data_IF_251656364290
#
_entry.id   IF_251656364290
#
_cell.length_a   1.000
_cell.length_b   1.000
_cell.length_c   1.000
_cell.angle_alpha   90.00
_cell.angle_beta   90.00
_cell.angle_gamma   90.00
#
_symmetry.space_group_name_H-M   'P 1'
#
loop_
_entity.id
_entity.type
_entity.pdbx_description
1 polymer ?
#
# COMPACT_ATOMS: atom_id res chain seq x y z
N UNK A 1 -10.52 3.34 -7.76
CA UNK A 1 -10.06 3.63 -8.98
C UNK A 1 -9.01 3.07 -9.08
N UNK A 2 -8.23 2.70 -9.98
CA UNK A 2 -6.98 1.75 -10.21
C UNK A 2 -6.01 3.37 -10.39
N UNK A 3 -6.37 4.15 -11.11
CA UNK A 3 -5.34 5.38 -11.18
C UNK A 3 -4.97 6.14 -9.43
N UNK A 4 -6.08 6.29 -8.67
CA UNK A 4 -5.31 6.31 -7.12
C UNK A 4 -4.24 5.52 -6.43
N UNK A 5 -4.23 3.91 -7.22
CA UNK A 5 -3.35 2.95 -6.70
C UNK A 5 -2.11 3.01 -7.40
N UNK A 6 -2.60 3.72 -8.50
CA UNK A 6 -1.17 3.87 -9.25
C UNK A 6 -0.08 4.91 -8.47
N UNK A 7 -1.29 5.99 -8.36
CA UNK A 7 -0.10 7.30 -8.20
C UNK A 7 0.42 6.77 -6.81
N UNK A 8 -0.03 6.20 -5.57
CA UNK A 8 0.28 5.95 -4.64
C UNK A 8 1.27 4.86 -4.35
N UNK A 9 1.64 4.37 -5.96
CA UNK A 9 2.54 3.08 -5.85
C UNK A 9 3.52 3.58 -6.20
N UNK A 10 3.68 5.08 -6.95
CA UNK A 10 5.15 5.48 -7.74
C UNK A 10 6.04 5.67 -7.04
N UNK A 11 7.18 4.99 -7.11
CA UNK A 11 8.66 5.01 -6.59
C UNK A 11 8.74 3.96 -5.27
N UNK A 12 7.53 3.55 -5.46
CA UNK A 12 7.93 1.39 -4.77
C UNK A 12 8.84 0.75 -5.47
N UNK A 13 9.16 -0.51 -4.83
CA UNK A 13 9.62 -1.26 -5.59
C UNK A 13 8.54 -1.99 -5.44
N UNK A 14 8.36 -3.44 -6.35
CA UNK A 14 7.94 -4.35 -6.62
C UNK A 14 7.43 -5.08 -5.32
N UNK A 15 8.42 -5.49 -4.92
CA UNK A 15 8.11 -5.80 -3.16
C UNK A 15 7.75 -4.84 -2.00
N UNK A 16 7.66 -4.08 -2.25
CA UNK A 16 6.79 -2.72 -1.05
C UNK A 16 5.22 -2.99 -1.98
N UNK A 17 4.91 -3.02 -2.95
CA UNK A 17 3.77 -3.10 -3.96
C UNK A 17 3.28 -4.83 -3.24
N UNK A 18 3.99 -5.40 -3.65
CA UNK A 18 3.52 -6.63 -3.38
C UNK A 18 2.82 -6.67 -1.68
N UNK A 19 4.02 -6.80 -0.84
CA UNK A 19 3.62 -7.00 0.40
C UNK A 19 1.83 -5.40 0.96
N UNK A 20 2.03 -4.41 0.39
CA UNK A 20 0.96 -3.81 0.54
C UNK A 20 -0.03 -4.43 -0.30
N UNK A 21 -0.19 -5.42 -0.66
CA UNK A 21 -1.37 -5.68 -1.16
C UNK A 21 -1.83 -6.67 -0.70
N UNK A 22 -0.69 -7.62 -0.25
CA UNK A 22 -0.90 -8.87 0.76
C UNK A 22 -0.89 -8.68 2.27
N UNK A 23 -1.02 -7.40 2.77
CA UNK A 23 -1.11 -6.67 4.25
C UNK A 23 -2.80 -6.42 4.03
N UNK A 24 -3.41 -5.63 2.87
CA UNK A 24 -4.79 -5.46 3.10
C UNK A 24 -5.95 -6.44 2.64
N UNK A 25 -4.95 -7.70 2.00
CA UNK A 25 -6.57 -8.51 1.59
C UNK A 25 -5.91 -9.97 3.10
N UNK A 26 -5.19 -10.16 3.31
CA UNK A 26 -4.90 -10.09 5.19
C UNK A 26 -5.82 -10.02 5.95
N UNK A 27 -5.80 -8.49 6.22
CA UNK A 27 -6.80 -8.18 7.29
C UNK A 27 -8.42 -8.46 6.48
N UNK A 28 -8.77 -8.43 5.17
CA UNK A 28 -9.81 -8.40 4.75
C UNK A 28 -10.00 -10.12 4.98
N UNK A 29 -9.34 -11.12 5.15
CA UNK A 29 -9.46 -12.40 5.16
C UNK A 29 -9.69 -12.30 6.84
N UNK A 30 -8.98 -11.90 7.86
CA UNK A 30 -9.33 -11.77 9.17
C UNK A 30 -10.29 -11.16 9.23
N UNK A 31 -11.12 -10.56 8.80
CA UNK A 31 -12.41 -9.64 9.28
C UNK A 31 -13.60 -10.17 8.54
N UNK A 32 -13.42 -11.46 7.49
CA UNK A 32 -14.44 -12.05 7.08
C UNK A 32 -14.81 -11.54 5.94
N UNK A 33 -14.56 -10.30 5.71
CA UNK A 33 -15.02 -9.58 4.24
C UNK A 33 -14.58 -10.34 2.96
N UNK A 34 -15.08 -10.57 1.47
CA UNK A 34 -14.87 -11.11 0.63
C UNK A 34 -14.42 -10.15 -0.40
N UNK A 35 -14.22 -8.64 0.13
CA UNK A 35 -13.74 -7.62 -0.43
C UNK A 35 -12.88 -6.80 0.01
N UNK A 36 -11.74 -6.08 -0.80
CA UNK A 36 -11.41 -4.93 -0.21
C UNK A 36 -11.32 -3.60 -1.16
N UNK A 37 -11.09 -2.90 -0.94
CA UNK A 37 -11.79 -1.55 -1.12
C UNK A 37 -10.16 -0.75 -1.80
N UNK A 38 -10.34 0.18 -2.67
CA UNK A 38 -9.21 1.34 -2.90
C UNK A 38 -8.74 1.73 -2.27
N UNK A 39 -9.14 2.11 -1.73
CA UNK A 39 -8.64 3.15 0.01
C UNK A 39 -8.08 2.27 0.95
N UNK A 40 -8.55 1.20 1.63
CA UNK A 40 -7.20 0.25 1.94
C UNK A 40 -5.95 -0.16 1.10
N UNK A 41 -6.21 -0.29 -0.18
CA UNK A 41 -4.61 -0.17 -1.02
C UNK A 41 -3.95 1.00 -1.04
N UNK A 42 -4.18 2.07 -1.46
CA UNK A 42 -3.78 3.49 -1.08
C UNK A 42 -3.06 3.69 0.15
N UNK A 43 -3.93 3.36 1.02
CA UNK A 43 -3.39 3.31 2.36
C UNK A 43 -2.27 3.39 2.95
N UNK A 44 -2.34 1.97 2.66
CA UNK A 44 -0.89 0.86 2.89
C UNK A 44 0.12 1.17 1.51
N UNK A 45 -0.31 1.86 0.55
CA UNK A 45 1.19 1.88 -0.17
C UNK A 45 1.57 3.69 -0.27
N UNK A 46 0.35 4.37 0.68
CA UNK A 46 0.91 5.62 1.35
C UNK A 46 1.94 5.64 2.55
N UNK A 47 1.75 4.52 3.38
CA UNK A 47 2.32 4.29 4.53
C UNK A 47 3.64 3.87 4.28
N UNK A 48 4.61 3.59 3.04
CA UNK A 48 5.06 2.85 2.91
C UNK A 48 6.05 3.97 2.24
N UNK A 49 5.12 4.68 1.25
CA UNK A 49 6.14 6.08 0.99
C UNK A 49 6.34 6.92 1.60
N UNK A 50 5.59 7.01 2.58
CA UNK A 50 6.07 8.26 4.11
C UNK A 50 7.51 7.73 4.74
N UNK A 51 7.62 6.45 5.17
CA UNK A 51 8.40 5.73 5.49
C UNK A 51 9.69 6.35 4.59
N UNK A 52 9.55 5.68 3.76
CA UNK A 52 10.71 6.31 3.01
C UNK A 52 11.29 7.78 2.55
N UNK A 53 10.33 7.93 2.41
CA UNK A 53 10.58 9.93 2.70
C UNK A 53 10.91 10.31 3.84
N UNK A 54 10.74 9.82 5.52
CA UNK A 54 11.50 9.92 6.22
C UNK A 54 13.16 9.49 6.29
N UNK A 55 13.06 8.41 5.61
CA UNK A 55 14.70 7.59 5.38
C UNK A 55 15.32 8.34 4.40
N UNK A 56 14.81 8.96 3.54
CA UNK A 56 15.72 9.43 2.08
C UNK A 56 16.39 10.95 2.83
N UNK A 57 15.64 11.96 3.35
CA UNK A 57 15.43 13.06 4.56
C UNK A 57 17.20 12.39 5.17
N UNK A 58 17.18 11.33 5.95
CA UNK A 58 18.31 11.54 7.09
C UNK A 58 19.75 11.10 6.08
N UNK A 59 19.76 11.19 5.03
CA UNK A 59 21.64 11.21 3.98
C UNK A 59 21.64 12.29 3.53
#
# INVERSE_FOLDING_TARGET
GWAAIEQAARGLSQAEVARAADEVVKTAILEQRKQTTTQEVVAKLTERQAMRTAFAVKL
#
